data_IF_839063599927
#
_entry.id   IF_839063599927
#
_cell.length_a   1.000
_cell.length_b   1.000
_cell.length_c   1.000
_cell.angle_alpha   90.00
_cell.angle_beta   90.00
_cell.angle_gamma   90.00
#
_symmetry.space_group_name_H-M   'P 1'
#
loop_
_entity.id
_entity.type
_entity.pdbx_description
1 polymer ?
#
# COMPACT_ATOMS: atom_id res chain seq x y z
N UNK A 1 -19.13 12.24 23.62
CA UNK A 1 -18.86 10.96 24.43
C UNK A 1 -17.32 11.02 24.93
N UNK A 2 -17.52 11.51 26.13
CA UNK A 2 -16.68 11.44 27.56
C UNK A 2 -16.09 10.06 27.42
N UNK A 3 -14.32 10.26 27.76
CA UNK A 3 -13.90 8.56 28.14
C UNK A 3 -14.46 7.92 29.20
N UNK A 4 -15.26 8.67 30.57
CA UNK A 4 -15.36 7.97 31.64
C UNK A 4 -16.76 7.23 31.07
N UNK A 5 -17.42 7.97 29.76
CA UNK A 5 -18.79 6.90 29.42
C UNK A 5 -18.69 6.09 28.75
N UNK A 6 -17.45 5.48 28.39
CA UNK A 6 -17.21 4.37 27.67
C UNK A 6 -17.32 3.12 28.53
N UNK A 7 -18.04 2.01 28.72
CA UNK A 7 -18.51 1.06 29.14
C UNK A 7 -18.19 -0.18 28.30
N UNK A 8 -17.94 -1.22 28.76
CA UNK A 8 -17.58 -2.62 28.15
C UNK A 8 -18.91 -3.00 27.28
N UNK A 9 -20.37 -2.56 27.67
CA UNK A 9 -21.07 -2.30 26.65
C UNK A 9 -21.42 -1.69 25.41
N UNK A 10 -20.94 -0.50 25.53
CA UNK A 10 -20.59 0.64 24.49
C UNK A 10 -19.51 0.02 23.74
N UNK A 11 -18.56 -0.64 24.33
CA UNK A 11 -17.46 -1.37 23.45
C UNK A 11 -18.40 -2.39 22.27
N UNK A 12 -18.85 -3.78 23.17
CA UNK A 12 -19.51 -4.32 22.16
C UNK A 12 -20.78 -3.43 21.55
N UNK A 13 -21.34 -2.73 21.76
CA UNK A 13 -22.19 -1.66 20.99
C UNK A 13 -21.49 -1.18 19.79
N UNK A 14 -20.23 -0.82 20.12
CA UNK A 14 -19.26 -0.11 19.19
C UNK A 14 -18.67 -1.41 17.67
N UNK A 15 -18.58 -2.40 18.50
CA UNK A 15 -18.17 -4.06 17.35
C UNK A 15 -19.39 -4.29 16.51
N UNK A 16 -20.89 -3.91 17.04
CA UNK A 16 -22.28 -4.89 16.27
C UNK A 16 -22.60 -3.24 15.38
N UNK A 17 -21.91 -1.66 15.52
CA UNK A 17 -21.90 -1.27 14.57
C UNK A 17 -21.52 -0.62 13.66
N UNK A 18 -19.94 -1.41 13.85
CA UNK A 18 -19.18 -1.93 13.02
C UNK A 18 -19.20 -2.70 12.08
N UNK A 19 -20.44 -4.03 12.17
CA UNK A 19 -20.20 -4.85 11.65
C UNK A 19 -21.86 -4.83 11.35
N UNK A 20 -22.39 -3.74 11.67
CA UNK A 20 -24.22 -3.83 10.70
C UNK A 20 -24.56 -2.43 10.15
N UNK A 21 -23.85 -1.83 10.61
CA UNK A 21 -23.97 0.00 10.14
C UNK A 21 -22.89 0.81 9.72
N UNK A 22 -22.23 0.38 9.80
CA UNK A 22 -20.71 1.54 8.93
C UNK A 22 -20.60 0.49 8.04
N UNK A 23 -20.89 1.97 6.95
CA UNK A 23 -20.46 1.92 5.71
C UNK A 23 -18.95 2.15 5.50
N UNK A 24 -18.33 1.85 4.35
CA UNK A 24 -17.32 2.46 3.37
C UNK A 24 -17.65 3.50 3.12
N UNK A 25 -16.64 4.80 3.35
CA UNK A 25 -16.83 5.95 3.47
C UNK A 25 -16.20 5.97 1.73
N UNK A 26 -17.21 6.26 0.62
CA UNK A 26 -16.83 6.69 -0.43
C UNK A 26 -16.24 7.67 -0.90
N UNK A 27 -14.48 8.03 -1.17
CA UNK A 27 -14.36 8.58 -1.23
C UNK A 27 -14.94 10.15 -2.15
N UNK A 28 -15.14 11.36 -1.50
CA UNK A 28 -15.64 12.45 -1.83
C UNK A 28 -15.62 12.88 -3.33
N UNK A 29 -14.70 12.05 -4.30
CA UNK A 29 -14.55 11.84 -5.69
C UNK A 29 -15.83 10.99 -6.60
N UNK A 30 -16.47 9.94 -5.66
CA UNK A 30 -16.59 8.66 -6.31
C UNK A 30 -18.00 8.42 -5.60
N UNK A 31 -19.15 9.37 -6.65
CA UNK A 31 -20.28 9.19 -6.16
C UNK A 31 -20.94 7.78 -6.49
N UNK A 32 -20.06 6.77 -6.88
CA UNK A 32 -20.72 5.67 -6.82
C UNK A 32 -20.69 3.98 -6.12
N UNK A 33 -19.68 4.92 -5.10
CA UNK A 33 -20.00 4.16 -4.11
C UNK A 33 -20.73 3.76 -3.11
N UNK A 34 -22.05 2.98 -3.48
CA UNK A 34 -23.74 2.71 -2.46
C UNK A 34 -23.16 2.55 -1.15
N UNK A 35 -23.85 2.37 -0.53
CA UNK A 35 -23.82 2.25 0.98
C UNK A 35 -23.50 0.67 1.07
N UNK A 36 -22.08 -0.15 0.99
CA UNK A 36 -21.72 -1.05 1.12
C UNK A 36 -20.94 -1.38 2.40
N UNK A 37 -21.44 -2.35 3.12
CA UNK A 37 -21.00 -2.44 4.58
C UNK A 37 -19.77 -2.52 4.56
N UNK A 38 -18.90 -2.47 6.16
CA UNK A 38 -17.70 -2.30 5.92
C UNK A 38 -16.97 -3.33 5.63
N UNK A 39 -15.53 -3.40 5.38
CA UNK A 39 -15.18 -5.10 4.71
C UNK A 39 -14.50 -5.60 6.54
N UNK A 40 -14.91 -7.15 6.58
CA UNK A 40 -14.10 -7.30 7.61
C UNK A 40 -12.94 -7.00 8.43
N UNK A 41 -11.81 -6.76 7.20
CA UNK A 41 -10.52 -6.31 7.64
C UNK A 41 -10.07 -4.76 8.06
N UNK A 42 -11.46 -4.17 7.50
CA UNK A 42 -11.96 -2.06 8.02
C UNK A 42 -12.02 -2.62 9.38
N UNK A 43 -13.49 -3.36 9.64
CA UNK A 43 -13.56 -3.23 10.93
C UNK A 43 -12.86 -3.72 12.29
N UNK A 44 -12.12 -4.81 11.56
CA UNK A 44 -10.47 -5.23 12.60
C UNK A 44 -9.76 -3.91 12.95
N UNK A 45 -9.40 -3.09 11.67
CA UNK A 45 -8.67 -2.14 11.65
C UNK A 45 -9.14 -0.71 12.59
N UNK A 46 -10.31 -0.67 12.66
CA UNK A 46 -11.38 0.56 13.29
C UNK A 46 -11.21 -0.09 14.84
N UNK A 47 -11.57 -1.30 15.05
CA UNK A 47 -11.47 -1.89 16.30
C UNK A 47 -10.29 -1.98 16.93
N UNK A 48 -9.29 -2.26 16.31
CA UNK A 48 -7.68 -2.14 16.63
C UNK A 48 -7.32 -0.44 17.16
N UNK A 49 -7.94 0.21 16.62
CA UNK A 49 -7.37 1.71 17.02
C UNK A 49 -8.11 1.96 18.11
N UNK A 50 -9.60 1.60 18.68
CA UNK A 50 -10.11 1.79 19.70
C UNK A 50 -9.71 1.46 21.46
N UNK A 51 -8.86 -0.17 20.56
CA UNK A 51 -8.46 -0.53 21.77
C UNK A 51 -7.02 -0.13 21.86
N UNK A 52 -6.30 0.49 20.93
CA UNK A 52 -5.06 1.04 21.48
C UNK A 52 -5.16 2.15 22.48
N UNK A 53 -6.36 3.13 21.70
CA UNK A 53 -6.57 4.40 22.66
C UNK A 53 -6.81 4.23 24.51
N UNK A 54 -8.13 3.29 24.36
CA UNK A 54 -8.61 2.76 25.59
C UNK A 54 -7.62 1.79 26.38
N UNK A 55 -6.58 0.83 26.26
CA UNK A 55 -5.71 0.76 26.47
C UNK A 55 -4.70 1.64 27.16
N UNK A 56 -4.48 3.05 26.35
CA UNK A 56 -3.03 3.53 26.41
C UNK A 56 -3.89 4.50 27.68
N UNK A 57 -5.19 5.07 27.43
CA UNK A 57 -6.00 5.78 28.93
C UNK A 57 -6.07 4.87 30.42
N UNK A 58 -6.11 3.90 29.66
CA UNK A 58 -5.98 3.11 31.01
C UNK A 58 -4.78 2.79 31.99
N UNK A 59 -3.47 2.67 30.50
CA UNK A 59 -2.11 2.77 31.31
C UNK A 59 -1.77 4.22 31.88
N UNK A 60 -2.29 5.28 31.40
CA UNK A 60 -2.01 6.49 31.73
C UNK A 60 -3.21 6.89 32.66
N UNK A 61 -3.77 6.66 33.74
CA UNK A 61 -4.43 6.52 34.64
C UNK A 61 -6.26 7.13 34.54
N UNK A 62 -6.20 7.76 32.93
CA UNK A 62 -7.30 8.53 32.63
C UNK A 62 -8.28 7.84 32.68
N UNK A 63 -8.27 6.73 33.06
CA UNK A 63 -9.93 6.00 33.46
C UNK A 63 -9.37 4.72 34.48
N UNK A 64 -10.03 5.08 35.01
CA UNK A 64 -10.24 3.65 36.25
C UNK A 64 -10.15 2.21 35.74
N UNK A 65 -11.01 1.90 35.05
CA UNK A 65 -11.38 0.83 34.58
C UNK A 65 -11.12 0.45 33.49
N UNK A 66 -10.26 -0.56 32.87
CA UNK A 66 -10.32 -0.96 31.63
C UNK A 66 -11.54 -1.28 30.91
N UNK A 67 -12.63 -0.86 29.78
CA UNK A 67 -13.43 -1.43 29.39
C UNK A 67 -13.40 -2.73 28.22
N UNK A 68 -12.25 -2.95 28.13
CA UNK A 68 -11.92 -3.78 26.96
C UNK A 68 -11.55 -5.32 27.81
N UNK A 69 -11.82 -5.12 29.34
CA UNK A 69 -11.69 -6.66 30.18
C UNK A 69 -12.86 -7.49 29.53
N UNK A 70 -12.49 -8.63 28.93
CA UNK A 70 -13.02 -9.49 28.54
C UNK A 70 -14.03 -9.41 27.00
N UNK A 71 -13.36 -8.32 26.08
CA UNK A 71 -13.81 -8.07 24.91
C UNK A 71 -12.95 -8.83 23.77
N UNK A 72 -13.65 -9.93 23.46
CA UNK A 72 -13.06 -10.08 22.45
C UNK A 72 -13.10 -9.59 21.21
N UNK A 73 -11.45 -9.31 20.45
CA UNK A 73 -11.16 -8.70 19.34
C UNK A 73 -12.07 -9.05 18.26
N UNK A 74 -12.24 -8.09 16.76
CA UNK A 74 -12.46 -8.16 15.70
C UNK A 74 -11.85 -9.08 14.59
N UNK A 75 -11.90 -10.12 14.68
CA UNK A 75 -11.37 -10.86 13.53
C UNK A 75 -11.46 -10.57 12.12
N UNK A 76 -10.41 -10.67 11.36
CA UNK A 76 -9.97 -9.66 10.05
C UNK A 76 -10.45 -11.09 9.09
N UNK A 77 -10.27 -11.43 7.94
CA UNK A 77 -10.62 -12.30 7.10
C UNK A 77 -9.62 -12.59 5.87
N UNK A 78 -8.59 -13.56 5.69
CA UNK A 78 -7.88 -13.50 4.65
C UNK A 78 -8.45 -13.27 3.19
N UNK A 79 -7.71 -12.12 2.87
CA UNK A 79 -7.94 -11.84 1.18
C UNK A 79 -6.79 -12.71 0.62
N UNK A 80 -7.99 -13.71 -0.48
CA UNK A 80 -7.26 -13.89 -1.70
C UNK A 80 -6.59 -13.16 -2.34
N UNK A 81 -5.05 -12.50 -2.43
CA UNK A 81 -5.00 -11.61 -3.17
C UNK A 81 -4.06 -12.31 -4.96
N UNK A 82 -4.89 -11.59 -5.80
CA UNK A 82 -4.37 -11.95 -7.04
C UNK A 82 -2.96 -11.22 -7.53
N UNK A 83 -2.44 -11.70 -8.19
CA UNK A 83 -1.17 -11.52 -8.67
C UNK A 83 -1.00 -11.83 -10.43
N UNK A 84 0.09 -10.94 -11.14
CA UNK A 84 0.09 -11.24 -11.66
C UNK A 84 1.16 -12.26 -12.28
N UNK A 85 1.13 -13.42 -13.16
CA UNK A 85 1.89 -14.63 -13.72
C UNK A 85 3.37 -13.92 -14.80
N UNK A 86 4.47 -14.46 -14.72
CA UNK A 86 5.43 -14.11 -15.57
C UNK A 86 5.14 -13.66 -16.98
N UNK A 87 4.51 -14.48 -17.66
CA UNK A 87 3.36 -14.33 -18.53
C UNK A 87 2.39 -13.20 -18.93
N UNK A 88 1.77 -12.64 -17.98
CA UNK A 88 1.06 -11.44 -18.04
C UNK A 88 1.87 -10.04 -17.64
N UNK A 89 3.56 -10.58 -16.85
CA UNK A 89 3.84 -9.20 -16.91
C UNK A 89 4.44 -9.17 -18.10
N UNK A 90 5.14 -10.19 -19.22
CA UNK A 90 5.55 -9.95 -20.51
C UNK A 90 4.69 -9.60 -21.32
N UNK A 91 3.10 -9.85 -21.16
CA UNK A 91 2.39 -8.88 -21.85
C UNK A 91 2.40 -7.49 -21.90
N UNK A 92 2.33 -7.20 -20.31
CA UNK A 92 2.58 -6.08 -20.49
C UNK A 92 3.40 -5.30 -20.62
N UNK A 93 4.81 -5.76 -20.76
CA UNK A 93 6.32 -5.44 -20.86
C UNK A 93 5.77 -4.82 -22.63
N UNK A 94 5.10 -5.53 -23.66
CA UNK A 94 5.15 -5.28 -24.87
C UNK A 94 3.88 -4.64 -25.07
N UNK A 95 2.92 -4.71 -24.73
CA UNK A 95 1.83 -3.49 -24.35
C UNK A 95 2.11 -2.27 -24.50
N UNK A 96 1.81 -0.94 -25.21
CA UNK A 96 1.90 0.05 -24.90
C UNK A 96 1.06 0.92 -23.70
N UNK A 97 2.13 1.93 -23.03
CA UNK A 97 1.26 2.63 -22.24
C UNK A 97 1.23 3.84 -22.65
N UNK A 98 0.11 4.40 -22.16
CA UNK A 98 -0.03 5.90 -22.12
C UNK A 98 1.12 7.20 -21.25
N UNK A 99 1.39 6.51 -20.16
CA UNK A 99 2.51 7.18 -19.71
C UNK A 99 4.05 6.33 -19.56
N UNK A 100 4.76 6.59 -20.42
CA UNK A 100 6.25 5.36 -20.23
C UNK A 100 7.07 5.37 -19.13
N UNK A 101 6.89 6.59 -18.20
CA UNK A 101 7.60 6.02 -16.92
C UNK A 101 6.88 5.22 -16.00
N UNK A 102 5.65 5.82 -16.11
CA UNK A 102 4.48 4.93 -15.19
C UNK A 102 4.76 3.03 -15.90
N UNK A 103 5.35 2.86 -16.96
CA UNK A 103 4.94 1.48 -17.27
C UNK A 103 6.83 1.03 -16.97
N UNK A 104 8.18 1.63 -17.18
CA UNK A 104 9.27 1.86 -16.26
C UNK A 104 9.26 1.39 -15.20
N UNK A 105 8.68 2.17 -14.43
CA UNK A 105 8.72 1.90 -13.29
C UNK A 105 8.20 1.25 -12.17
N UNK A 106 6.97 0.82 -13.07
CA UNK A 106 6.14 -0.34 -12.33
C UNK A 106 6.85 -1.76 -12.78
N UNK A 107 7.57 -2.58 -14.26
CA UNK A 107 8.35 -3.24 -14.75
C UNK A 107 9.72 -3.35 -13.73
N UNK A 108 10.37 -2.33 -13.81
CA UNK A 108 10.71 -2.08 -12.66
C UNK A 108 10.72 -2.57 -10.75
N UNK A 109 9.60 -1.99 -10.64
CA UNK A 109 9.15 -2.70 -9.28
C UNK A 109 8.71 -4.11 -9.25
N UNK A 110 8.55 -4.58 -10.17
CA UNK A 110 7.42 -6.27 -10.51
C UNK A 110 9.36 -6.95 -10.67
N UNK A 111 10.26 -7.09 -10.98
CA UNK A 111 11.40 -7.08 -11.27
C UNK A 111 12.56 -7.26 -9.88
N UNK A 112 12.23 -6.10 -8.80
CA UNK A 112 13.14 -5.97 -7.87
C UNK A 112 11.93 -5.92 -6.34
N UNK A 113 10.62 -5.67 -6.49
CA UNK A 113 10.18 -6.01 -5.69
C UNK A 113 10.36 -5.00 -4.66
N UNK A 114 10.70 -3.50 -4.94
CA UNK A 114 11.06 -2.44 -4.61
C UNK A 114 9.29 -1.58 -4.11
N UNK A 115 9.20 -0.81 -3.13
CA UNK A 115 7.81 -0.63 -2.78
C UNK A 115 8.03 0.70 -3.09
N UNK A 116 6.69 1.61 -3.89
CA UNK A 116 6.44 1.86 -5.09
C UNK A 116 7.23 3.84 -3.97
N UNK A 117 7.13 3.83 -2.77
CA UNK A 117 7.50 4.89 -2.14
C UNK A 117 8.88 5.06 -2.27
N UNK A 118 9.69 3.53 -2.27
CA UNK A 118 11.14 3.38 -2.71
C UNK A 118 11.28 3.80 -3.80
N UNK A 119 10.44 3.33 -5.41
CA UNK A 119 11.18 3.59 -6.49
C UNK A 119 11.23 5.08 -7.14
N UNK A 120 9.71 6.05 -6.32
CA UNK A 120 9.61 7.08 -6.28
C UNK A 120 10.84 8.13 -6.06
N UNK A 121 11.78 7.67 -4.98
CA UNK A 121 12.80 8.38 -4.42
C UNK A 121 14.31 8.10 -5.07
N UNK A 122 14.39 7.32 -6.14
CA UNK A 122 15.28 6.51 -6.29
C UNK A 122 16.12 7.31 -7.11
N UNK A 123 17.39 7.88 -6.62
CA UNK A 123 18.66 8.67 -7.22
C UNK A 123 19.35 7.64 -7.90
N UNK A 124 19.99 8.85 -9.33
CA UNK A 124 20.93 7.36 -9.84
C UNK A 124 22.34 7.37 -8.90
N UNK A 125 21.98 8.45 -7.69
CA UNK A 125 23.66 8.46 -7.13
C UNK A 125 23.32 7.44 -6.19
N UNK A 126 22.56 6.43 -5.94
CA UNK A 126 22.51 5.59 -5.37
C UNK A 126 22.40 4.41 -6.18
N UNK A 127 22.54 4.35 -7.26
CA UNK A 127 22.93 3.22 -7.95
C UNK A 127 24.56 2.88 -8.54
N UNK A 128 25.31 2.18 -7.92
CA UNK A 128 26.53 1.75 -8.33
C UNK A 128 26.91 0.51 -8.85
N UNK A 129 28.34 0.32 -9.87
CA UNK A 129 28.37 -0.99 -10.23
C UNK A 129 29.90 -1.53 -9.75
N UNK A 130 29.29 -2.83 -9.10
CA UNK A 130 30.20 -3.46 -8.51
C UNK A 130 30.63 -4.56 -8.89
N UNK A 131 31.95 -5.28 -9.50
CA UNK A 131 32.05 -6.41 -10.06
C UNK A 131 31.15 -6.74 -11.26
N UNK A 132 31.07 -5.79 -12.25
CA UNK A 132 30.01 -6.24 -13.28
C UNK A 132 28.52 -6.38 -13.07
N UNK A 133 28.25 -5.88 -11.69
CA UNK A 133 26.52 -5.99 -11.28
C UNK A 133 26.39 -4.70 -10.97
N UNK A 134 24.85 -4.49 -10.90
CA UNK A 134 24.37 -3.18 -11.14
C UNK A 134 24.05 -3.24 -9.83
N UNK A 135 24.41 -2.62 -8.57
CA UNK A 135 23.62 -2.50 -7.23
C UNK A 135 23.06 -0.99 -6.79
N UNK A 136 21.64 -1.23 -5.93
CA UNK A 136 20.96 0.10 -5.38
C UNK A 136 21.66 -0.26 -3.71
N UNK A 137 21.81 1.10 -3.47
CA UNK A 137 22.04 1.34 -2.00
C UNK A 137 20.56 2.53 -1.36
N UNK A 138 20.06 2.01 -0.94
CA UNK A 138 19.21 2.87 -0.56
C UNK A 138 18.11 2.85 1.21
N UNK A 139 18.01 3.56 1.43
CA UNK A 139 17.08 3.89 3.13
C UNK A 139 15.70 3.55 2.55
N UNK A 140 15.14 2.36 3.37
CA UNK A 140 13.85 2.18 2.72
C UNK A 140 13.10 3.58 3.87
N UNK A 141 11.96 3.41 2.79
CA UNK A 141 11.30 4.75 3.87
C UNK A 141 10.38 4.43 5.13
N UNK A 142 9.46 3.02 4.80
CA UNK A 142 8.60 2.71 6.31
C UNK A 142 9.01 2.04 7.07
N UNK A 143 10.86 1.18 6.94
CA UNK A 143 11.56 0.64 7.48
C UNK A 143 12.82 1.33 8.61
N UNK A 144 13.60 2.15 7.81
CA UNK A 144 14.77 3.18 7.62
C UNK A 144 15.72 2.37 7.63
N UNK A 145 15.52 1.23 7.37
CA UNK A 145 17.03 0.36 7.05
C UNK A 145 17.58 0.60 5.70
N UNK A 146 18.77 0.46 6.17
CA UNK A 146 20.15 0.53 4.97
C UNK A 146 19.74 -0.60 4.16
N UNK A 147 19.53 -0.88 2.75
CA UNK A 147 19.34 -2.37 1.93
C UNK A 147 19.90 -1.96 0.80
N UNK A 148 20.90 -3.29 0.35
CA UNK A 148 21.49 -3.72 -0.71
C UNK A 148 20.58 -4.43 -1.52
N UNK A 149 20.40 -4.03 -3.06
CA UNK A 149 19.82 -4.56 -4.23
C UNK A 149 20.93 -4.86 -5.46
N UNK A 150 21.21 -6.13 -5.33
CA UNK A 150 21.77 -6.04 -6.52
C UNK A 150 20.69 -6.50 -7.97
N UNK A 151 20.34 -5.69 -8.89
CA UNK A 151 19.90 -5.78 -10.01
C UNK A 151 20.33 -6.75 -11.25
N UNK A 152 19.23 -7.26 -11.24
CA UNK A 152 19.03 -8.10 -12.43
C UNK A 152 19.34 -7.09 -13.63
N UNK A 153 19.62 -7.94 -14.85
CA UNK A 153 20.03 -7.04 -16.11
C UNK A 153 18.96 -6.54 -16.72
N UNK A 154 17.53 -7.48 -16.81
CA UNK A 154 16.32 -6.94 -16.98
C UNK A 154 15.55 -5.79 -16.32
N UNK A 155 15.70 -5.64 -15.53
CA UNK A 155 15.71 -4.30 -14.02
C UNK A 155 16.49 -3.08 -14.56
N UNK A 156 17.37 -3.73 -14.82
CA UNK A 156 18.67 -1.89 -15.13
C UNK A 156 18.08 -1.51 -16.36
N UNK A 157 17.36 -2.63 -17.12
CA UNK A 157 16.70 -1.60 -18.63
C UNK A 157 15.91 -0.88 -18.65
N UNK A 158 15.23 -1.57 -17.60
CA UNK A 158 13.75 -0.48 -17.05
C UNK A 158 14.14 1.03 -16.43
N UNK A 159 15.34 0.93 -15.99
CA UNK A 159 15.68 1.72 -15.95
C UNK A 159 15.84 3.23 -16.37
N UNK A 160 16.31 2.69 -17.90
CA UNK A 160 16.48 3.67 -18.94
C UNK A 160 17.87 4.45 -18.29
N UNK A 161 18.18 5.69 -19.59
CA UNK A 161 19.63 6.21 -19.55
C UNK A 161 19.45 6.80 -18.33
N UNK A 162 21.18 6.48 -17.63
CA UNK A 162 22.11 7.17 -16.80
C UNK A 162 21.76 8.72 -16.43
N UNK A 163 21.25 9.06 -15.89
CA UNK A 163 20.94 10.46 -15.33
C UNK A 163 22.64 11.22 -14.64
N UNK A 164 22.29 12.20 -14.35
CA UNK A 164 23.47 12.83 -12.77
C UNK A 164 22.97 12.10 -11.56
N UNK A 165 23.82 12.25 -10.66
CA UNK A 165 23.44 11.61 -9.10
C UNK A 165 22.66 12.28 -8.67
N UNK A 166 22.47 13.39 -9.03
CA UNK A 166 21.03 13.68 -8.12
C UNK A 166 19.38 13.90 -8.86
N UNK A 167 19.60 13.29 -10.15
CA UNK A 167 18.78 13.19 -11.01
C UNK A 167 17.58 11.64 -10.45
N UNK A 168 16.19 11.58 -10.38
CA UNK A 168 15.41 10.55 -9.99
C UNK A 168 15.75 9.42 -11.43
N UNK A 169 15.96 8.39 -10.98
CA UNK A 169 16.27 7.47 -12.10
C UNK A 169 13.95 7.18 -12.89
N UNK A 170 13.23 7.55 -12.16
CA UNK A 170 11.84 7.63 -12.16
C UNK A 170 11.08 8.88 -12.19
N UNK A 171 11.30 9.87 -13.08
CA UNK A 171 11.00 11.59 -12.87
C UNK A 171 9.74 11.38 -13.39
N UNK A 172 9.13 12.29 -13.08
CA UNK A 172 7.54 12.31 -13.62
C UNK A 172 6.46 11.60 -13.61
N UNK A 173 6.33 10.38 -12.52
CA UNK A 173 5.61 9.54 -11.46
C UNK A 173 4.59 10.93 -11.37
N UNK A 174 2.95 10.49 -11.89
CA UNK A 174 2.18 11.14 -11.17
C UNK A 174 1.48 10.92 -10.22
N UNK A 175 0.37 11.49 -9.68
CA UNK A 175 -0.34 11.01 -8.40
C UNK A 175 -0.69 9.50 -8.69
N UNK A 176 -1.09 9.43 -7.48
CA UNK A 176 -1.68 7.72 -7.28
C UNK A 176 -2.68 7.18 -8.27
N UNK A 177 -3.85 8.42 -7.93
CA UNK A 177 -4.78 7.94 -8.80
C UNK A 177 -4.47 7.83 -10.34
N UNK A 178 -3.54 8.98 -10.85
CA UNK A 178 -3.50 8.65 -12.30
C UNK A 178 -2.77 7.34 -12.54
N UNK A 179 -1.70 7.11 -11.67
CA UNK A 179 -1.02 5.54 -11.52
C UNK A 179 -2.16 4.84 -11.85
N UNK A 180 -2.98 4.56 -10.44
CA UNK A 180 -3.74 3.68 -10.37
C UNK A 180 -4.75 3.58 -11.64
N UNK A 181 -5.10 4.54 -12.40
CA UNK A 181 -6.02 4.46 -12.88
C UNK A 181 -4.98 4.06 -14.51
N UNK A 182 -3.96 4.49 -14.72
CA UNK A 182 -3.24 4.26 -15.85
C UNK A 182 -2.75 2.70 -16.02
N UNK A 183 -2.92 1.90 -14.92
CA UNK A 183 -2.32 0.63 -14.40
C UNK A 183 -3.41 -0.28 -15.05
N UNK A 184 -4.59 0.33 -14.81
CA UNK A 184 -6.17 -0.87 -15.25
C UNK A 184 -6.28 -0.35 -16.58
N UNK A 185 -6.31 1.00 -17.32
CA UNK A 185 -6.20 0.74 -18.69
C UNK A 185 -5.76 0.22 -19.24
N UNK A 186 -3.77 -0.06 -18.65
CA UNK A 186 -3.39 -0.51 -19.28
C UNK A 186 -3.05 -2.07 -19.75
N UNK A 187 -3.69 -2.77 -18.40
CA UNK A 187 -3.76 -4.17 -18.15
C UNK A 187 -4.68 -4.49 -18.34
N UNK A 188 -6.10 -3.79 -19.14
CA UNK A 188 -7.05 -4.04 -19.85
C UNK A 188 -6.62 -4.45 -21.32
N UNK A 189 -5.92 -3.06 -21.85
CA UNK A 189 -5.15 -2.96 -22.84
C UNK A 189 -4.49 -4.50 -23.48
N UNK A 190 -3.85 -5.33 -22.45
CA UNK A 190 -3.43 -6.19 -22.37
C UNK A 190 -3.67 -7.50 -22.41
N UNK A 191 -4.96 -7.25 -22.30
CA UNK A 191 -5.86 -8.57 -22.30
C UNK A 191 -5.78 -9.22 -20.29
N UNK A 192 -5.68 -8.75 -19.60
CA UNK A 192 -5.62 -8.82 -18.08
C UNK A 192 -6.83 -8.20 -17.19
N UNK A 193 -7.63 -9.18 -17.32
CA UNK A 193 -8.76 -8.60 -16.32
C UNK A 193 -9.00 -8.83 -14.72
N UNK A 194 -7.48 -8.76 -14.04
CA UNK A 194 -7.68 -9.19 -12.39
C UNK A 194 -8.02 -7.92 -12.13
N UNK A 195 -8.76 -8.10 -10.93
CA UNK A 195 -9.37 -7.02 -9.75
C UNK A 195 -8.61 -7.33 -8.93
#
# INVERSE_FOLDING_TARGET
ILLKDITKQWVEGYKEYLATKATAFGSRFMKSYGDHPLAKNSQQTYFRKLRACLNEAYENGLIRNNPLKGVKGVRGEESKRTYLTLEEITKLADTPCRYPDIKRAFMFSCLTGLRKSDVEKLMWGQVSELDGMTRIIFRQKKTAGLEYLDLSPQAVKWMGTRGNPTDEVFPNLHSITTINGTRKDWAYEAGIHKH
#
